data_IF_375745737542
#
_entry.id   IF_375745737542
#
_cell.length_a   1.000
_cell.length_b   1.000
_cell.length_c   1.000
_cell.angle_alpha   90.00
_cell.angle_beta   90.00
_cell.angle_gamma   90.00
#
_symmetry.space_group_name_H-M   'P 1'
#
loop_
_entity.id
_entity.type
_entity.pdbx_description
1 polymer ?
#
# COMPACT_ATOMS: atom_id res chain seq x y z
N UNK A 1 28.34 0.55 3.62
CA UNK A 1 27.13 0.60 3.63
C UNK A 1 26.33 1.55 1.81
N UNK A 2 25.60 0.50 1.41
CA UNK A 2 25.14 0.91 0.26
C UNK A 2 24.07 1.79 0.05
N UNK A 3 24.76 3.80 -0.44
CA UNK A 3 23.61 4.49 0.09
C UNK A 3 22.32 4.22 -0.77
N UNK A 4 21.16 4.59 -0.36
CA UNK A 4 19.68 4.76 -0.50
C UNK A 4 20.01 5.67 -1.78
N UNK A 5 19.36 5.04 -3.13
CA UNK A 5 19.26 5.96 -3.70
C UNK A 5 17.77 5.33 -4.23
N UNK A 6 16.46 6.56 -3.81
CA UNK A 6 15.27 5.95 -4.53
C UNK A 6 15.47 6.44 -6.04
N UNK A 7 15.64 6.92 -6.83
CA UNK A 7 15.86 7.24 -8.12
C UNK A 7 16.72 5.92 -8.95
N UNK A 8 17.43 5.12 -8.35
CA UNK A 8 18.10 3.83 -8.74
C UNK A 8 17.12 3.03 -9.49
N UNK A 9 17.21 2.43 -10.47
CA UNK A 9 16.69 1.35 -11.32
C UNK A 9 16.84 0.33 -10.94
N UNK A 10 18.12 -0.50 -9.91
CA UNK A 10 18.58 -1.29 -9.57
C UNK A 10 18.05 -1.63 -7.38
N UNK A 11 17.53 -2.40 -8.07
CA UNK A 11 16.57 -2.89 -6.36
C UNK A 11 18.05 -2.77 -5.45
N UNK A 12 19.26 -3.17 -5.74
CA UNK A 12 19.72 -2.83 -4.24
C UNK A 12 20.08 -1.99 -3.77
N UNK A 13 19.62 -0.89 -4.37
CA UNK A 13 20.05 0.89 -4.42
C UNK A 13 19.07 1.60 -3.43
N UNK A 14 18.06 1.26 -3.77
CA UNK A 14 16.38 1.81 -3.74
C UNK A 14 15.54 0.63 -2.49
N UNK A 15 16.48 -0.43 -2.51
CA UNK A 15 15.53 -1.50 -1.45
C UNK A 15 16.51 -1.87 -0.31
N UNK A 16 16.27 -0.55 1.00
CA UNK A 16 17.20 -1.66 1.92
C UNK A 16 16.80 -2.63 2.70
N UNK A 17 17.18 -4.13 2.27
CA UNK A 17 17.15 -5.35 2.89
C UNK A 17 17.43 -5.05 4.29
N UNK A 18 18.53 -5.09 4.91
CA UNK A 18 18.92 -4.74 5.91
C UNK A 18 18.08 -3.88 6.99
N UNK A 19 17.60 -2.44 6.62
CA UNK A 19 16.42 -1.75 7.26
C UNK A 19 15.58 -2.23 7.29
N UNK A 20 14.94 -2.84 6.41
CA UNK A 20 13.80 -4.25 6.93
C UNK A 20 13.88 -5.39 7.59
N UNK A 21 14.63 -5.95 7.79
CA UNK A 21 14.80 -6.97 8.86
C UNK A 21 14.76 -6.39 9.55
N UNK A 22 15.71 -5.54 10.44
CA UNK A 22 15.92 -4.75 11.45
C UNK A 22 14.62 -4.31 12.53
N UNK A 23 13.70 -3.73 11.22
CA UNK A 23 12.32 -3.30 11.53
C UNK A 23 11.92 -4.58 12.05
N UNK A 24 11.76 -5.69 11.35
CA UNK A 24 11.39 -6.83 11.42
C UNK A 24 11.47 -7.55 12.97
N UNK A 25 12.65 -7.41 13.12
CA UNK A 25 13.68 -8.20 14.59
C UNK A 25 12.89 -7.22 15.48
N UNK A 26 13.07 -6.14 15.40
CA UNK A 26 12.82 -4.98 16.25
C UNK A 26 11.32 -5.51 16.95
N UNK A 27 10.43 -5.45 15.88
CA UNK A 27 8.87 -5.71 16.05
C UNK A 27 8.94 -6.96 17.05
N UNK A 28 9.26 -8.34 16.25
CA UNK A 28 9.27 -9.58 17.16
C UNK A 28 9.77 -9.40 18.97
N UNK A 29 10.88 -8.47 19.06
CA UNK A 29 10.99 -7.88 20.26
C UNK A 29 10.54 -7.44 20.98
N UNK A 30 9.53 -6.22 20.26
CA UNK A 30 8.91 -5.31 21.19
C UNK A 30 7.11 -5.80 20.88
N UNK A 31 6.82 -6.92 20.19
CA UNK A 31 5.52 -7.41 20.14
C UNK A 31 4.81 -7.42 21.60
N UNK A 32 5.22 -7.71 22.74
CA UNK A 32 4.45 -7.55 23.74
C UNK A 32 5.13 -6.55 24.38
N UNK A 33 5.40 -5.66 24.23
CA UNK A 33 6.08 -4.38 25.12
C UNK A 33 4.61 -3.28 24.37
N UNK A 34 3.46 -3.35 25.34
CA UNK A 34 2.24 -2.97 25.43
C UNK A 34 2.58 -1.24 25.77
N UNK A 35 3.36 -0.77 26.63
CA UNK A 35 3.20 0.24 26.82
C UNK A 35 3.78 1.31 25.49
N UNK A 36 4.61 0.60 24.63
CA UNK A 36 5.44 1.09 23.14
C UNK A 36 4.46 1.02 22.27
N UNK A 37 3.15 0.16 22.40
CA UNK A 37 1.75 0.31 21.44
C UNK A 37 1.46 1.25 21.57
N UNK A 38 0.93 1.47 22.85
CA UNK A 38 0.16 2.54 23.46
C UNK A 38 0.75 3.75 23.17
N UNK A 39 1.91 4.11 22.94
CA UNK A 39 2.70 5.22 22.51
C UNK A 39 2.64 6.09 21.31
N UNK A 40 2.64 4.60 20.33
CA UNK A 40 2.20 4.55 19.29
C UNK A 40 1.01 5.27 18.42
N UNK A 41 -0.26 4.18 19.27
CA UNK A 41 -1.40 5.00 19.30
C UNK A 41 -1.77 6.18 19.22
N UNK A 42 -1.17 7.00 20.69
CA UNK A 42 -1.60 7.95 20.41
C UNK A 42 -0.48 9.35 19.73
N UNK A 43 0.59 8.83 19.33
CA UNK A 43 1.28 9.36 18.05
C UNK A 43 0.18 9.32 16.58
N UNK A 44 -0.44 8.35 16.80
CA UNK A 44 -1.15 8.42 14.77
C UNK A 44 -2.45 8.90 15.46
N UNK A 45 -3.01 9.10 16.81
CA UNK A 45 -4.40 9.83 17.33
C UNK A 45 -3.71 11.52 17.35
N UNK A 46 -2.63 11.72 17.21
CA UNK A 46 -2.42 13.15 16.98
C UNK A 46 -2.19 13.51 15.22
N UNK A 47 -2.47 12.36 14.81
CA UNK A 47 -2.22 12.78 12.89
C UNK A 47 -1.16 12.47 12.43
N UNK A 48 0.00 12.53 13.54
CA UNK A 48 1.57 12.58 12.95
C UNK A 48 1.69 11.19 12.62
N UNK A 49 2.26 11.22 11.40
CA UNK A 49 2.49 9.90 10.70
C UNK A 49 3.36 9.33 11.49
N UNK A 50 3.13 7.80 11.60
CA UNK A 50 4.49 6.91 12.02
C UNK A 50 5.16 5.98 11.33
N UNK A 51 6.10 5.78 11.51
CA UNK A 51 7.68 5.68 10.64
C UNK A 51 7.45 3.64 10.30
N UNK A 52 8.03 3.24 9.45
CA UNK A 52 7.64 1.89 9.06
C UNK A 52 8.06 1.02 10.22
N UNK A 53 9.22 1.49 11.56
CA UNK A 53 9.63 0.37 12.55
C UNK A 53 8.10 0.17 13.89
N UNK A 54 7.63 1.52 13.48
CA UNK A 54 6.33 1.84 14.16
C UNK A 54 4.93 1.11 13.66
N UNK A 55 5.47 1.02 12.58
CA UNK A 55 4.29 0.80 12.03
C UNK A 55 4.39 -1.41 11.92
N UNK A 56 5.76 -1.93 12.42
CA UNK A 56 5.58 -2.75 12.10
C UNK A 56 5.74 -3.53 13.53
N UNK A 57 5.39 -2.60 14.32
CA UNK A 57 5.67 -3.08 16.01
C UNK A 57 3.99 -3.28 16.16
N UNK A 58 2.94 -2.14 15.50
CA UNK A 58 1.87 -2.05 15.36
C UNK A 58 1.49 -3.92 14.89
N UNK A 59 1.87 -3.74 14.03
CA UNK A 59 1.42 -5.60 12.88
C UNK A 59 1.74 -6.55 14.21
N UNK A 60 2.76 -6.10 14.54
CA UNK A 60 3.45 -7.29 15.79
C UNK A 60 2.68 -7.63 16.81
N UNK A 61 2.08 -6.46 16.95
CA UNK A 61 0.58 -6.74 18.66
C UNK A 61 -0.07 -7.65 18.12
N UNK A 62 -0.28 -8.66 19.05
CA UNK A 62 -1.03 -9.98 19.65
C UNK A 62 -1.98 -9.38 20.47
N UNK A 63 -2.00 -8.17 21.13
CA UNK A 63 -2.69 -8.16 22.14
C UNK A 63 -4.68 -7.52 22.10
N UNK A 64 -5.54 -8.24 22.18
CA UNK A 64 -6.61 -8.01 21.73
C UNK A 64 -7.41 -6.48 21.92
N UNK A 65 -7.05 -6.11 22.85
CA UNK A 65 -7.67 -4.92 23.63
C UNK A 65 -6.64 -3.28 22.56
N UNK A 66 -5.48 -3.79 22.45
CA UNK A 66 -4.87 -2.86 21.22
C UNK A 66 -5.03 -2.90 20.47
N UNK A 67 -5.54 -4.10 19.64
CA UNK A 67 -5.92 -4.56 18.12
C UNK A 67 -7.00 -3.49 18.19
N UNK A 68 -7.77 -3.93 18.91
CA UNK A 68 -9.23 -2.84 18.62
C UNK A 68 -9.43 -1.60 18.88
N UNK A 69 -8.14 -1.16 19.83
CA UNK A 69 -8.07 0.67 19.67
C UNK A 69 -7.61 1.05 18.35
N UNK A 70 -6.69 0.29 18.05
CA UNK A 70 -5.70 0.50 16.49
C UNK A 70 -6.75 0.48 15.42
N UNK A 71 -7.99 -0.30 15.10
CA UNK A 71 -8.91 -0.34 14.47
C UNK A 71 -10.29 0.69 15.15
N UNK A 72 -10.48 1.25 16.36
CA UNK A 72 -11.30 2.34 16.65
C UNK A 72 -10.51 3.43 15.70
N UNK A 73 -8.85 3.76 16.01
CA UNK A 73 -8.65 4.11 15.46
C UNK A 73 -8.55 4.87 14.30
N UNK A 74 -8.17 4.17 13.56
CA UNK A 74 -8.10 4.28 11.98
C UNK A 74 -9.41 4.29 11.78
N UNK A 75 -10.49 3.71 12.30
CA UNK A 75 -12.18 4.41 11.25
C UNK A 75 -12.23 5.34 12.13
N UNK A 76 -11.84 6.10 13.03
CA UNK A 76 -12.08 7.77 13.64
C UNK A 76 -10.89 8.71 12.56
N UNK A 77 -9.39 8.51 11.97
CA UNK A 77 -9.22 9.17 10.89
C UNK A 77 -9.77 8.98 9.71
N UNK A 78 -10.28 7.90 9.34
CA UNK A 78 -10.76 7.61 8.35
C UNK A 78 -11.92 8.41 8.16
N UNK A 79 -13.02 8.57 9.03
CA UNK A 79 -14.19 9.40 9.61
C UNK A 79 -13.71 10.70 9.53
N UNK A 80 -12.83 10.80 9.84
CA UNK A 80 -12.21 12.62 10.34
C UNK A 80 -11.78 13.14 8.46
N UNK A 81 -10.89 12.27 7.97
CA UNK A 81 -10.77 12.77 6.31
C UNK A 81 -11.28 12.49 5.40
N UNK A 82 -12.53 11.43 5.25
CA UNK A 82 -13.19 11.09 4.45
C UNK A 82 -14.58 11.40 4.69
N UNK A 83 -15.14 11.39 5.90
CA UNK A 83 -16.72 11.25 6.27
C UNK A 83 -17.36 9.81 6.36
N UNK A 84 -18.10 9.65 5.48
CA UNK A 84 -19.07 8.73 5.45
C UNK A 84 -18.82 8.39 4.05
N UNK A 85 -18.25 9.16 2.92
CA UNK A 85 -17.87 8.64 1.44
C UNK A 85 -17.27 7.67 1.49
N UNK A 86 -17.61 6.58 0.21
CA UNK A 86 -17.05 5.51 -0.01
C UNK A 86 -16.21 6.46 -1.63
N UNK A 87 -14.65 5.77 -1.32
CA UNK A 87 -14.09 5.58 -2.54
C UNK A 87 -14.57 4.65 -3.60
N UNK A 88 -15.13 5.18 -4.83
CA UNK A 88 -15.48 3.87 -5.60
C UNK A 88 -14.30 4.04 -6.80
N UNK A 89 -13.62 2.90 -7.32
CA UNK A 89 -12.98 3.23 -8.53
C UNK A 89 -12.72 1.87 -9.31
N UNK A 90 -12.37 2.09 -10.86
CA UNK A 90 -12.02 1.19 -11.15
C UNK A 90 -10.87 1.27 -12.12
N UNK A 91 -10.17 0.11 -12.02
CA UNK A 91 -8.23 -0.06 -12.84
C UNK A 91 -8.18 0.39 -14.25
N UNK A 92 -7.66 1.54 -14.35
CA UNK A 92 -7.72 1.27 -16.11
C UNK A 92 -6.63 0.44 -16.45
N UNK A 93 -6.57 -0.67 -17.48
CA UNK A 93 -5.81 -1.58 -17.92
C UNK A 93 -5.45 -0.88 -19.10
N UNK A 94 -3.56 -0.08 -19.37
CA UNK A 94 -3.17 0.37 -20.28
C UNK A 94 -2.98 -0.50 -21.30
N UNK A 95 -2.74 -1.86 -21.12
CA UNK A 95 -2.16 -2.56 -21.85
C UNK A 95 -2.29 -4.20 -21.22
N UNK A 96 -2.34 -5.30 -21.88
CA UNK A 96 -2.34 -7.15 -21.77
C UNK A 96 -0.84 -7.04 -22.10
N UNK A 97 -0.24 -6.73 -22.79
CA UNK A 97 1.20 -6.89 -22.82
C UNK A 97 2.15 -7.57 -21.39
N UNK A 98 2.81 -8.13 -21.75
CA UNK A 98 3.44 -8.82 -20.49
C UNK A 98 4.78 -9.39 -20.79
N UNK A 99 5.95 -9.48 -20.15
CA UNK A 99 7.34 -10.15 -20.59
C UNK A 99 7.63 -11.28 -19.77
N UNK A 100 6.62 -11.40 -18.44
CA UNK A 100 6.62 -12.40 -17.77
C UNK A 100 6.13 -13.57 -17.69
N UNK A 101 6.77 -14.81 -17.02
CA UNK A 101 6.44 -16.17 -16.75
C UNK A 101 5.22 -16.65 -16.00
N UNK A 102 4.23 -16.05 -15.42
CA UNK A 102 3.69 -16.21 -14.23
C UNK A 102 2.72 -17.31 -14.77
N UNK A 103 2.94 -18.59 -13.74
CA UNK A 103 1.94 -19.34 -14.22
C UNK A 103 0.84 -19.29 -13.92
N UNK A 104 0.18 -18.85 -12.81
CA UNK A 104 -1.23 -18.29 -12.35
C UNK A 104 -1.79 -17.16 -12.96
N UNK A 105 -1.37 -16.31 -13.60
CA UNK A 105 -1.87 -14.82 -14.73
C UNK A 105 -1.92 -15.22 -16.37
N UNK A 106 -3.00 -14.81 -16.57
CA UNK A 106 -3.59 -15.11 -17.84
C UNK A 106 -2.54 -14.15 -18.77
N UNK A 107 -2.04 -13.29 -18.35
CA UNK A 107 -1.37 -12.24 -19.25
C UNK A 107 -0.01 -12.66 -19.55
N UNK A 108 0.38 -13.77 -18.74
CA UNK A 108 2.03 -14.48 -18.44
C UNK A 108 2.29 -14.41 -20.67
N UNK A 109 3.51 -14.05 -20.74
CA UNK A 109 4.14 -13.66 -22.13
C UNK A 109 4.14 -14.84 -23.45
N UNK A 110 3.80 -16.37 -22.28
CA UNK A 110 3.62 -17.52 -23.33
C UNK A 110 2.21 -17.96 -23.61
N UNK A 111 1.21 -17.26 -22.83
CA UNK A 111 -0.39 -17.05 -23.04
C UNK A 111 -0.88 -16.63 -24.41
N UNK A 112 -0.79 -17.68 -25.91
CA UNK A 112 -1.33 -17.49 -26.97
C UNK A 112 -2.59 -16.80 -27.90
N UNK A 113 -3.30 -17.44 -26.36
CA UNK A 113 -5.29 -17.37 -26.94
C UNK A 113 -5.53 -16.52 -26.57
N UNK A 114 -5.02 -15.33 -25.96
CA UNK A 114 -5.60 -13.85 -25.39
C UNK A 114 -4.99 -12.87 -26.75
N UNK A 115 -5.77 -12.23 -27.00
CA UNK A 115 -5.63 -11.01 -27.69
C UNK A 115 -4.58 -10.11 -26.76
N UNK A 116 -3.73 -9.93 -27.54
CA UNK A 116 -2.94 -8.60 -26.76
C UNK A 116 -3.28 -7.17 -27.72
N UNK A 117 -3.71 -6.44 -26.29
CA UNK A 117 -3.86 -4.63 -26.93
C UNK A 117 -3.39 -3.88 -25.98
N UNK A 118 -2.86 -2.90 -26.42
CA UNK A 118 -2.12 -1.80 -25.69
C UNK A 118 -2.91 0.15 -26.23
N UNK A 119 -3.40 0.47 -25.36
CA UNK A 119 -4.25 1.62 -25.52
C UNK A 119 -3.58 2.43 -26.13
N UNK A 120 -4.09 3.11 -27.02
CA UNK A 120 -3.79 4.45 -27.39
C UNK A 120 -4.04 6.11 -26.95
N UNK A 121 -3.51 6.39 -26.64
CA UNK A 121 -3.95 7.67 -25.92
C UNK A 121 -4.97 8.19 -25.94
N UNK A 122 -5.73 8.14 -27.25
CA UNK A 122 -7.23 8.71 -27.24
C UNK A 122 -8.09 7.69 -26.78
N UNK A 123 -7.90 6.44 -26.91
CA UNK A 123 -8.70 5.51 -26.24
C UNK A 123 -8.76 5.58 -24.70
N UNK A 124 -7.81 6.39 -24.09
CA UNK A 124 -7.20 6.28 -22.52
C UNK A 124 -8.06 7.32 -22.41
N UNK A 125 -8.30 8.47 -22.71
CA UNK A 125 -8.70 9.80 -22.67
C UNK A 125 -10.09 9.21 -22.98
N UNK A 126 -10.90 8.69 -23.76
CA UNK A 126 -11.80 8.56 -24.31
C UNK A 126 -12.43 7.38 -22.77
N UNK A 127 -11.72 6.61 -22.21
CA UNK A 127 -12.13 5.78 -21.09
C UNK A 127 -12.30 6.70 -19.83
N UNK A 128 -11.68 7.62 -19.40
CA UNK A 128 -11.15 8.52 -18.36
C UNK A 128 -12.59 9.11 -18.24
N UNK A 129 -12.97 10.28 -19.39
CA UNK A 129 -14.53 10.52 -20.00
C UNK A 129 -15.11 9.95 -19.55
N UNK A 130 -15.68 8.63 -20.06
CA UNK A 130 -16.50 7.96 -19.38
C UNK A 130 -16.67 7.68 -18.01
N UNK A 131 -15.69 7.56 -16.98
CA UNK A 131 -15.50 7.10 -15.74
C UNK A 131 -15.37 8.44 -14.86
N UNK A 132 -15.10 9.68 -15.34
CA UNK A 132 -15.39 11.08 -14.59
C UNK A 132 -16.58 10.63 -14.60
N UNK A 133 -17.06 11.08 -13.58
CA UNK A 133 -18.85 11.18 -12.40
C UNK A 133 -18.41 13.02 -13.08
N UNK A 134 -19.53 13.12 -13.96
CA UNK A 134 -19.93 14.53 -14.46
C UNK A 134 -20.56 15.37 -12.52
N UNK A 135 -19.27 15.93 -12.38
CA UNK A 135 -19.37 16.79 -11.50
C UNK A 135 -20.12 17.95 -12.09
N UNK A 136 -21.97 17.74 -12.02
CA UNK A 136 -22.92 18.56 -11.50
C UNK A 136 -22.50 19.92 -10.37
N UNK A 137 -22.23 20.80 -11.00
CA UNK A 137 -22.28 22.28 -10.25
C UNK A 137 -23.13 22.55 -9.72
#
# INVERSE_FOLDING_TARGET
MNKYDKNSLKAEEFINDGEILDSLKFADENKNNLELVDKIIEKARLKKGINHREASVLLACEDKERIKKIYNLARQIKKDFYGDRIVMFAPLYLSNYCVNGCVYCPYHAKNKHICRKKLTQDEVLSLIHISEPTRRS
#
